data_IF_719675456493
#
_entry.id   IF_719675456493
#
_cell.length_a   1.000
_cell.length_b   1.000
_cell.length_c   1.000
_cell.angle_alpha   90.00
_cell.angle_beta   90.00
_cell.angle_gamma   90.00
#
_symmetry.space_group_name_H-M   'P 1'
#
loop_
_entity.id
_entity.type
_entity.pdbx_description
1 polymer ?
#
# COMPACT_ATOMS: atom_id res chain seq x y z
N UNK A 1 27.61 30.32 3.69
CA UNK A 1 26.66 29.22 3.25
C UNK A 1 25.71 27.94 3.71
N UNK A 2 24.81 28.60 4.50
CA UNK A 2 24.46 27.42 5.38
C UNK A 2 22.97 27.13 4.78
N UNK A 3 22.54 27.41 3.89
CA UNK A 3 21.17 27.60 4.18
C UNK A 3 20.05 26.40 3.13
N UNK A 4 21.41 25.50 2.21
CA UNK A 4 20.73 24.07 1.58
C UNK A 4 20.32 23.08 2.59
N UNK A 5 21.40 23.02 3.84
CA UNK A 5 21.09 21.65 5.02
C UNK A 5 19.67 22.23 5.49
N UNK A 6 19.11 23.39 5.94
CA UNK A 6 17.90 23.48 6.46
C UNK A 6 16.90 23.42 5.66
N UNK A 7 16.72 23.54 3.78
CA UNK A 7 15.89 23.17 3.20
C UNK A 7 15.59 21.45 2.98
N UNK A 8 16.49 20.43 3.00
CA UNK A 8 16.59 19.23 2.65
C UNK A 8 15.86 18.64 4.36
N UNK A 9 16.18 18.92 5.17
CA UNK A 9 15.53 18.68 6.35
C UNK A 9 13.69 18.72 6.99
N UNK A 10 13.55 19.95 5.79
CA UNK A 10 12.15 20.48 5.69
C UNK A 10 11.15 19.43 4.64
N UNK A 11 12.32 19.03 3.79
CA UNK A 11 11.42 18.63 2.99
C UNK A 11 11.40 16.74 3.22
N UNK A 12 11.93 16.35 3.89
CA UNK A 12 12.11 14.59 4.45
C UNK A 12 11.14 15.23 5.27
N UNK A 13 10.94 15.95 6.32
CA UNK A 13 9.91 15.94 7.26
C UNK A 13 8.31 16.02 6.81
N UNK A 14 8.13 16.82 5.86
CA UNK A 14 6.76 17.18 4.87
C UNK A 14 6.38 15.94 4.29
N UNK A 15 7.33 14.91 3.60
CA UNK A 15 7.46 13.75 2.55
C UNK A 15 7.31 12.77 3.96
N UNK A 16 7.39 12.94 4.90
CA UNK A 16 7.30 11.61 5.99
C UNK A 16 5.91 11.91 7.07
N UNK A 17 5.79 13.29 7.31
CA UNK A 17 4.09 13.52 7.32
C UNK A 17 2.89 13.56 6.60
N UNK A 18 3.36 13.42 5.05
CA UNK A 18 2.17 13.21 3.91
C UNK A 18 2.35 11.29 3.97
N UNK A 19 3.20 10.91 4.03
CA UNK A 19 3.10 9.59 3.99
C UNK A 19 2.34 8.80 5.35
N UNK A 20 2.41 9.72 6.27
CA UNK A 20 1.92 9.08 7.75
C UNK A 20 0.42 9.41 7.38
N UNK A 21 -0.21 11.21 6.87
CA UNK A 21 -1.29 11.00 6.60
C UNK A 21 -2.07 9.99 5.58
N UNK A 22 -2.00 9.66 4.49
CA UNK A 22 -2.00 8.88 3.29
C UNK A 22 -2.29 7.23 4.35
N UNK A 23 -1.66 6.66 5.39
CA UNK A 23 -1.89 5.27 5.87
C UNK A 23 -2.58 5.80 7.03
N UNK A 24 -2.92 6.83 7.66
CA UNK A 24 -3.73 7.24 8.76
C UNK A 24 -5.27 7.28 7.87
N UNK A 25 -5.56 7.37 6.39
CA UNK A 25 -6.27 7.85 5.07
C UNK A 25 -6.81 6.00 4.96
N UNK A 26 -6.16 5.00 4.50
CA UNK A 26 -6.25 3.96 4.40
C UNK A 26 -6.55 2.91 5.82
N UNK A 27 -5.97 3.06 6.71
CA UNK A 27 -6.75 2.67 7.73
C UNK A 27 -7.77 3.51 8.45
N UNK A 28 -8.14 4.34 8.20
CA UNK A 28 -10.26 4.61 8.59
C UNK A 28 -10.77 4.44 7.52
N UNK A 29 -10.46 4.54 6.11
CA UNK A 29 -11.40 3.90 5.30
C UNK A 29 -11.52 2.13 5.29
N UNK A 30 -10.99 1.52 6.51
CA UNK A 30 -11.17 0.20 6.18
C UNK A 30 -10.22 -0.59 5.86
N UNK A 31 -9.51 0.17 4.96
CA UNK A 31 -8.75 -0.81 3.73
C UNK A 31 -7.40 -1.19 4.84
N UNK A 32 -7.13 -2.05 5.84
CA UNK A 32 -6.87 -3.16 6.28
C UNK A 32 -6.24 -4.32 5.83
N UNK A 33 -5.32 -4.65 5.34
CA UNK A 33 -4.60 -6.48 5.18
C UNK A 33 -4.89 -6.85 6.30
N UNK A 34 -5.38 -8.07 5.93
CA UNK A 34 -5.02 -9.11 7.41
C UNK A 34 -3.66 -9.89 7.61
N UNK A 35 -3.21 -9.55 8.75
CA UNK A 35 -2.21 -9.89 9.10
C UNK A 35 -1.39 -11.00 8.34
N UNK A 36 -2.28 -12.35 9.13
CA UNK A 36 -2.65 -13.47 8.95
C UNK A 36 -2.06 -13.73 7.20
N UNK A 37 -2.92 -12.91 6.38
CA UNK A 37 -2.73 -13.31 4.84
C UNK A 37 -1.13 -12.82 4.64
N UNK A 38 -0.82 -11.84 5.16
CA UNK A 38 0.76 -11.00 5.05
C UNK A 38 1.60 -11.99 5.31
N UNK A 39 1.33 -12.69 6.35
CA UNK A 39 2.71 -13.58 6.81
C UNK A 39 2.23 -14.90 6.07
N UNK A 40 1.14 -15.71 5.87
CA UNK A 40 1.53 -16.27 4.69
C UNK A 40 2.22 -16.30 3.25
N UNK A 41 1.52 -15.17 2.90
CA UNK A 41 1.98 -14.90 1.38
C UNK A 41 4.05 -14.43 1.70
N UNK A 42 4.25 -13.79 2.58
CA UNK A 42 5.59 -13.72 3.03
C UNK A 42 6.15 -14.74 3.25
N UNK A 43 5.51 -16.01 3.62
CA UNK A 43 6.05 -17.32 3.79
C UNK A 43 6.42 -17.79 2.50
N UNK A 44 6.21 -17.67 1.46
CA UNK A 44 6.07 -18.27 0.03
C UNK A 44 7.05 -17.38 -0.83
N UNK A 45 7.80 -16.27 -0.46
CA UNK A 45 8.29 -15.05 -0.71
C UNK A 45 9.74 -15.62 -1.71
N UNK A 46 10.14 -15.85 -2.96
CA UNK A 46 11.16 -16.53 -3.04
C UNK A 46 11.17 -17.58 -3.25
N UNK A 47 10.30 -18.46 -3.06
CA UNK A 47 10.27 -19.74 -3.59
C UNK A 47 9.53 -20.17 -5.15
N UNK A 48 9.83 -21.36 -5.20
CA UNK A 48 8.86 -21.75 -6.80
C UNK A 48 7.04 -21.58 -6.62
N UNK A 49 6.80 -21.41 -5.26
CA UNK A 49 5.45 -21.16 -5.08
C UNK A 49 4.79 -19.66 -3.97
N UNK A 50 5.75 -19.51 -4.66
CA UNK A 50 5.57 -17.58 -4.67
C UNK A 50 4.03 -17.58 -4.15
N UNK A 51 3.25 -17.32 -4.30
CA UNK A 51 1.71 -16.61 -3.94
C UNK A 51 1.90 -14.99 -4.04
N UNK A 52 0.47 -14.48 -4.89
CA UNK A 52 0.28 -12.94 -4.97
C UNK A 52 0.29 -12.27 -3.70
N UNK A 53 0.65 -10.40 -3.31
CA UNK A 53 0.28 -10.17 -2.54
C UNK A 53 -1.22 -10.21 -1.80
N UNK A 54 -1.63 -9.87 -0.78
CA UNK A 54 -3.15 -10.38 -0.40
C UNK A 54 -3.53 -8.86 -0.83
N UNK A 55 -4.91 -8.98 -1.29
CA UNK A 55 -5.71 -7.63 -1.46
C UNK A 55 -6.18 -6.97 0.03
N UNK A 56 -6.54 -5.97 -0.09
CA UNK A 56 -7.42 -5.37 1.04
C UNK A 56 -8.75 -6.07 1.03
N UNK A 57 -9.15 -6.53 1.98
CA UNK A 57 -10.77 -6.89 2.67
C UNK A 57 -11.38 -6.11 3.07
N UNK A 58 -12.06 -5.40 2.19
CA UNK A 58 -13.17 -4.86 2.47
C UNK A 58 -14.22 -5.60 3.21
N UNK A 59 -14.93 -5.49 4.54
CA UNK A 59 -15.57 -6.63 4.93
C UNK A 59 -16.89 -6.38 4.14
N UNK A 60 -17.44 -5.33 2.79
CA UNK A 60 -18.60 -4.57 2.16
C UNK A 60 -18.37 -4.96 0.97
N UNK A 61 -17.23 -5.72 0.56
CA UNK A 61 -17.23 -5.51 -1.08
C UNK A 61 -16.87 -6.88 -1.41
N UNK A 62 -17.98 -8.06 -0.99
CA UNK A 62 -18.91 -8.89 -2.17
C UNK A 62 -18.97 -8.06 -3.38
N UNK A 63 -18.31 -7.47 -4.25
CA UNK A 63 -18.56 -6.77 -5.65
C UNK A 63 -17.29 -6.40 -6.56
N UNK A 64 -16.70 -7.75 -7.52
CA UNK A 64 -16.41 -7.75 -8.67
C UNK A 64 -15.87 -6.49 -9.10
N UNK A 65 -14.87 -6.35 -8.72
CA UNK A 65 -14.30 -5.22 -10.09
C UNK A 65 -14.11 -6.09 -11.46
N UNK A 66 -14.92 -5.77 -12.42
CA UNK A 66 -14.54 -6.58 -13.69
C UNK A 66 -12.80 -5.33 -13.81
N UNK A 67 -11.96 -6.41 -14.23
CA UNK A 67 -10.70 -6.09 -15.15
C UNK A 67 -11.34 -5.59 -16.46
N UNK A 68 -11.24 -4.22 -16.36
CA UNK A 68 -11.79 -3.64 -18.15
C UNK A 68 -10.60 -4.43 -19.19
N UNK A 69 -11.41 -5.56 -19.58
CA UNK A 69 -10.71 -5.67 -20.90
C UNK A 69 -10.25 -5.02 -22.19
N UNK A 70 -8.95 -4.30 -22.02
CA UNK A 70 -8.63 -3.59 -22.70
C UNK A 70 -8.68 -3.77 -24.49
N UNK A 71 -10.17 -3.60 -25.00
CA UNK A 71 -10.51 -3.45 -25.90
C UNK A 71 -9.41 -2.95 -26.94
N UNK A 72 -8.65 -4.02 -27.70
CA UNK A 72 -7.67 -3.65 -29.04
C UNK A 72 -8.95 -3.16 -29.82
N UNK A 73 -8.25 -1.51 -30.27
CA UNK A 73 -8.53 -0.89 -31.23
C UNK A 73 -7.29 -1.02 -31.96
#
# INVERSE_FOLDING_TARGET
MVNNHNETLNTEIDDYLERVRSGLVDANAGRVIDQDRVCEWLSTWGTAHETQPPLYTNSSTSSQLPRRAMTDL
#
